data_IF_129438694949
#
_entry.id   IF_129438694949
#
_cell.length_a   1.000
_cell.length_b   1.000
_cell.length_c   1.000
_cell.angle_alpha   90.00
_cell.angle_beta   90.00
_cell.angle_gamma   90.00
#
_symmetry.space_group_name_H-M   'P 1'
#
loop_
_entity.id
_entity.type
_entity.pdbx_description
1 polymer ?
#
# COMPACT_ATOMS: atom_id res chain seq x y z
N UNK A 1 -13.44 48.00 -58.09
CA UNK A 1 -13.42 46.94 -58.13
C UNK A 1 -12.79 46.14 -57.03
N UNK A 2 -13.46 46.01 -55.54
CA UNK A 2 -12.66 45.19 -54.39
C UNK A 2 -12.85 44.15 -54.28
N UNK A 3 -11.30 44.07 -54.98
CA UNK A 3 -10.43 42.87 -54.15
C UNK A 3 -10.56 42.43 -52.70
N UNK A 4 -11.41 41.99 -51.91
CA UNK A 4 -11.56 41.65 -50.90
C UNK A 4 -10.75 40.64 -50.52
N UNK A 5 -9.21 40.74 -49.30
CA UNK A 5 -8.67 39.48 -49.65
C UNK A 5 -9.30 38.33 -48.63
N UNK A 6 -9.74 37.11 -49.59
CA UNK A 6 -10.29 36.37 -48.79
C UNK A 6 -9.15 35.68 -48.71
N UNK A 7 -7.66 35.48 -48.67
CA UNK A 7 -6.88 34.77 -48.09
C UNK A 7 -7.02 35.05 -46.43
N UNK A 8 -7.02 36.73 -46.21
CA UNK A 8 -7.06 37.05 -44.90
C UNK A 8 -8.11 36.36 -44.30
N UNK A 9 -9.31 36.50 -44.26
CA UNK A 9 -10.42 35.94 -43.84
C UNK A 9 -10.00 34.05 -43.46
N UNK A 10 -9.96 33.79 -44.48
CA UNK A 10 -9.23 31.91 -44.54
C UNK A 10 -8.26 31.60 -43.74
N UNK A 11 -7.04 33.10 -43.43
CA UNK A 11 -6.22 32.30 -42.55
C UNK A 11 -6.17 33.01 -41.03
N UNK A 12 -7.44 33.72 -40.74
CA UNK A 12 -7.83 33.76 -39.35
C UNK A 12 -9.12 33.10 -39.39
N UNK A 13 -9.71 32.27 -40.10
CA UNK A 13 -10.69 31.38 -39.61
C UNK A 13 -9.97 29.82 -39.11
N UNK A 14 -8.42 29.77 -39.90
CA UNK A 14 -7.78 28.91 -39.78
C UNK A 14 -7.16 28.53 -38.35
N UNK A 15 -7.03 29.69 -38.09
CA UNK A 15 -6.35 30.18 -36.49
C UNK A 15 -7.42 29.57 -35.65
N UNK A 16 -8.67 30.05 -35.64
CA UNK A 16 -10.09 29.63 -35.29
C UNK A 16 -9.94 28.39 -34.69
N UNK A 17 -9.87 27.79 -35.67
CA UNK A 17 -10.64 26.27 -35.98
C UNK A 17 -8.88 25.60 -35.59
N UNK A 18 -8.06 26.09 -35.78
CA UNK A 18 -6.72 25.17 -34.81
C UNK A 18 -6.80 24.88 -33.34
N UNK A 19 -7.21 26.63 -32.93
CA UNK A 19 -7.34 27.03 -31.31
C UNK A 19 -8.51 25.68 -30.67
N UNK A 20 -9.48 25.67 -31.34
CA UNK A 20 -10.84 25.45 -30.94
C UNK A 20 -10.64 23.67 -30.93
N UNK A 21 -9.29 23.03 -31.80
CA UNK A 21 -9.12 21.78 -31.88
C UNK A 21 -8.35 21.22 -30.94
N UNK A 22 -7.12 22.03 -30.42
CA UNK A 22 -6.36 22.13 -29.28
C UNK A 22 -6.98 22.03 -28.05
N UNK A 23 -8.25 23.24 -27.83
CA UNK A 23 -8.95 22.71 -26.83
C UNK A 23 -9.55 21.64 -26.76
N UNK A 24 -10.14 21.51 -27.58
CA UNK A 24 -11.17 20.03 -27.44
C UNK A 24 -9.96 18.88 -27.43
N UNK A 25 -8.65 18.51 -27.72
CA UNK A 25 -7.70 17.87 -27.47
C UNK A 25 -7.37 17.51 -25.98
N UNK A 26 -6.75 18.84 -25.23
CA UNK A 26 -6.65 19.21 -23.97
C UNK A 26 -7.88 18.66 -23.08
N UNK A 27 -9.14 19.14 -23.44
CA UNK A 27 -10.03 18.53 -22.50
C UNK A 27 -10.83 17.23 -22.74
N UNK A 28 -10.05 16.92 -23.59
CA UNK A 28 -10.46 15.11 -23.60
C UNK A 28 -9.42 14.16 -22.77
N UNK A 29 -7.98 14.98 -22.99
CA UNK A 29 -6.78 14.12 -22.15
C UNK A 29 -7.68 14.44 -20.88
N UNK A 30 -7.45 15.83 -20.41
CA UNK A 30 -7.95 15.84 -18.71
C UNK A 30 -9.08 15.02 -18.59
N UNK A 31 -10.02 14.84 -18.92
CA UNK A 31 -11.21 13.98 -18.66
C UNK A 31 -10.78 12.82 -18.66
N UNK A 32 -9.86 11.84 -19.70
CA UNK A 32 -9.97 10.94 -19.88
C UNK A 32 -8.78 10.36 -18.67
N UNK A 33 -7.75 11.19 -18.31
CA UNK A 33 -6.58 11.04 -17.24
C UNK A 33 -7.38 11.21 -15.86
N UNK A 34 -8.51 12.05 -15.56
CA UNK A 34 -9.35 12.19 -14.55
C UNK A 34 -10.23 10.75 -14.16
N UNK A 35 -10.38 10.11 -15.51
CA UNK A 35 -11.34 8.92 -15.15
C UNK A 35 -10.74 7.64 -14.57
N UNK A 36 -8.95 8.00 -14.89
CA UNK A 36 -8.37 6.86 -14.60
C UNK A 36 -7.34 6.66 -13.50
N UNK A 37 -7.28 8.33 -13.07
CA UNK A 37 -6.95 8.55 -11.64
C UNK A 37 -8.27 9.02 -11.17
N UNK A 38 -8.88 9.62 -11.14
CA UNK A 38 -10.12 9.89 -10.19
C UNK A 38 -10.84 8.17 -9.36
N UNK A 39 -10.34 8.32 -8.61
CA UNK A 39 -10.75 7.08 -7.60
C UNK A 39 -12.16 7.63 -7.21
N UNK A 40 -13.29 6.29 -7.86
CA UNK A 40 -14.58 6.86 -7.87
C UNK A 40 -14.59 7.13 -5.83
N UNK A 41 -14.73 8.59 -6.25
CA UNK A 41 -15.06 8.84 -4.36
C UNK A 41 -16.73 8.60 -4.86
N UNK A 42 -17.23 7.62 -4.52
CA UNK A 42 -18.27 7.52 -3.84
C UNK A 42 -18.38 7.84 -2.82
N UNK A 43 -19.43 9.28 -2.80
CA UNK A 43 -19.57 10.51 -1.86
C UNK A 43 -20.21 9.09 -0.89
N UNK A 44 -20.23 8.55 -0.11
CA UNK A 44 -20.98 7.79 0.74
C UNK A 44 -22.05 9.12 1.23
N UNK A 45 -23.02 8.93 0.62
CA UNK A 45 -24.42 9.56 1.40
C UNK A 45 -24.56 9.29 2.64
N UNK A 46 -24.67 10.65 3.63
CA UNK A 46 -24.57 10.47 4.90
C UNK A 46 -26.09 10.27 4.90
N UNK A 47 -26.54 9.16 4.82
CA UNK A 47 -28.21 8.79 5.52
C UNK A 47 -28.58 7.25 4.57
N UNK A 48 -28.83 6.42 5.72
CA UNK A 48 -29.61 5.67 5.98
C UNK A 48 -29.12 3.62 5.84
N UNK A 49 -28.88 3.78 6.86
CA UNK A 49 -28.76 1.97 7.20
C UNK A 49 -27.60 1.35 6.71
N UNK A 50 -26.47 1.47 7.48
CA UNK A 50 -25.40 0.62 7.90
C UNK A 50 -24.82 1.55 9.51
N UNK A 51 -26.06 1.24 10.14
CA UNK A 51 -25.84 0.48 11.78
C UNK A 51 -25.70 -0.57 11.41
N UNK A 52 -25.24 -1.46 10.48
CA UNK A 52 -24.92 -2.59 10.56
C UNK A 52 -23.38 -2.79 11.73
N UNK A 53 -24.11 -3.30 12.98
CA UNK A 53 -23.43 -3.16 14.14
C UNK A 53 -22.30 -4.96 13.43
N UNK A 54 -21.56 -3.79 12.37
CA UNK A 54 -20.23 -4.75 12.13
C UNK A 54 -19.26 -4.69 13.92
N UNK A 55 -20.00 -5.90 14.53
CA UNK A 55 -19.45 -5.94 16.29
C UNK A 55 -17.77 -5.57 15.77
N UNK A 56 -17.18 -4.72 16.48
CA UNK A 56 -16.16 -4.45 16.82
C UNK A 56 -15.03 -5.11 17.21
N UNK A 57 -14.53 -5.89 16.15
CA UNK A 57 -13.99 -6.70 15.80
C UNK A 57 -12.02 -6.66 15.51
N UNK A 58 -11.40 -6.14 16.45
CA UNK A 58 -10.43 -5.44 16.44
C UNK A 58 -9.41 -6.65 15.63
N UNK A 59 -8.95 -5.62 14.85
CA UNK A 59 -7.92 -6.82 14.01
C UNK A 59 -6.54 -7.36 14.75
N UNK A 60 -6.23 -8.69 14.58
CA UNK A 60 -5.50 -9.38 15.31
C UNK A 60 -4.30 -9.70 14.19
N UNK A 61 -2.81 -8.97 14.72
CA UNK A 61 -1.67 -9.32 13.67
C UNK A 61 -1.00 -9.97 14.27
N UNK A 62 -0.20 -10.96 14.21
CA UNK A 62 0.53 -11.80 14.27
C UNK A 62 2.24 -12.03 14.08
N UNK A 63 3.23 -11.34 14.27
CA UNK A 63 4.63 -11.49 14.35
C UNK A 63 4.85 -12.95 14.72
N UNK A 64 5.58 -13.72 13.95
CA UNK A 64 6.61 -14.85 14.18
C UNK A 64 8.13 -15.40 13.58
N UNK A 65 8.88 -15.04 14.20
CA UNK A 65 10.53 -15.78 14.09
C UNK A 65 10.38 -17.13 14.40
N UNK A 66 10.67 -17.77 13.21
CA UNK A 66 11.18 -19.41 13.49
C UNK A 66 12.78 -19.53 13.21
N UNK A 67 13.52 -20.75 13.77
CA UNK A 67 14.75 -20.72 13.33
C UNK A 67 15.53 -22.32 13.91
N UNK A 68 16.75 -22.44 13.41
CA UNK A 68 17.19 -23.36 14.14
C UNK A 68 17.08 -23.39 15.81
N UNK A 69 16.31 -24.90 16.47
CA UNK A 69 16.81 -25.09 17.63
C UNK A 69 17.71 -24.86 18.36
N UNK A 70 17.49 -23.39 19.39
CA UNK A 70 18.60 -23.35 20.25
C UNK A 70 19.20 -21.83 19.76
N UNK A 71 19.05 -21.78 18.50
CA UNK A 71 19.44 -20.30 17.98
C UNK A 71 18.62 -18.88 18.77
N UNK A 72 18.88 -17.81 18.71
CA UNK A 72 18.71 -16.51 19.15
C UNK A 72 19.10 -15.39 18.22
N UNK A 73 17.92 -14.37 18.04
CA UNK A 73 18.25 -13.15 16.58
C UNK A 73 17.77 -11.99 17.57
N UNK A 74 18.17 -10.84 16.33
CA UNK A 74 17.74 -9.70 16.60
C UNK A 74 16.71 -9.65 15.62
N UNK A 75 15.52 -8.74 16.71
CA UNK A 75 14.56 -8.41 15.66
C UNK A 75 14.13 -7.29 15.88
N UNK A 76 13.80 -7.06 14.87
CA UNK A 76 12.84 -5.38 14.55
C UNK A 76 11.32 -5.48 13.89
N UNK A 77 10.27 -4.44 14.47
CA UNK A 77 9.17 -4.87 14.12
C UNK A 77 8.67 -3.30 14.66
N UNK A 78 7.53 -2.88 13.66
CA UNK A 78 6.70 -1.63 13.75
C UNK A 78 5.54 -2.28 14.69
N UNK A 79 5.35 -1.54 15.73
CA UNK A 79 4.23 -1.69 16.73
C UNK A 79 2.76 -0.68 15.56
N UNK A 80 1.68 -0.99 16.11
CA UNK A 80 0.28 -0.41 16.07
C UNK A 80 0.61 1.01 15.72
N UNK A 81 1.25 1.91 16.08
CA UNK A 81 1.61 3.28 15.79
C UNK A 81 2.63 3.89 14.85
N UNK A 82 3.54 2.42 14.06
CA UNK A 82 4.07 2.26 12.89
C UNK A 82 5.61 2.92 13.68
N UNK A 83 5.74 2.66 14.72
CA UNK A 83 6.58 2.94 16.04
C UNK A 83 7.85 1.54 15.67
N UNK A 84 9.44 2.00 15.28
CA UNK A 84 10.11 0.77 15.78
C UNK A 84 9.97 0.56 16.96
N UNK A 85 10.57 -0.54 17.28
CA UNK A 85 10.58 -1.71 17.96
C UNK A 85 11.90 -2.91 17.67
N UNK A 86 12.43 -2.78 18.81
CA UNK A 86 13.37 -3.87 18.68
C UNK A 86 14.15 -4.80 19.74
N UNK A 87 14.13 -6.00 19.61
CA UNK A 87 14.81 -6.75 20.68
C UNK A 87 15.63 -7.53 20.32
N UNK A 88 16.92 -7.39 21.18
CA UNK A 88 18.02 -8.40 20.58
C UNK A 88 17.60 -9.77 21.58
N UNK A 89 18.76 -10.95 21.33
CA UNK A 89 19.17 -11.85 22.25
C UNK A 89 18.21 -12.78 22.54
N UNK A 90 16.91 -12.32 21.34
CA UNK A 90 15.56 -13.45 22.13
C UNK A 90 15.62 -14.75 21.55
N UNK A 91 15.51 -15.72 22.36
CA UNK A 91 15.61 -17.45 21.61
C UNK A 91 14.45 -17.84 21.14
N UNK A 92 14.68 -18.31 19.79
CA UNK A 92 13.87 -18.98 18.89
C UNK A 92 12.84 -19.81 19.49
N UNK A 93 11.99 -20.12 18.51
CA UNK A 93 11.05 -19.31 17.88
C UNK A 93 10.80 -18.26 19.16
N UNK A 94 10.55 -17.02 18.48
CA UNK A 94 9.84 -15.95 18.61
C UNK A 94 8.04 -15.78 18.57
N UNK A 95 6.90 -14.88 19.13
CA UNK A 95 5.97 -14.52 18.62
C UNK A 95 5.12 -13.38 19.31
N UNK A 96 5.22 -12.51 18.50
CA UNK A 96 4.71 -11.17 19.02
C UNK A 96 2.80 -11.16 18.38
N UNK A 97 2.23 -10.77 19.14
CA UNK A 97 0.72 -10.38 19.04
C UNK A 97 0.43 -8.85 19.04
N UNK A 98 -0.21 -8.21 17.64
CA UNK A 98 -0.27 -6.75 17.78
C UNK A 98 -1.95 -7.39 17.51
N UNK A 99 -2.80 -6.23 18.68
CA UNK A 99 -4.58 -6.10 18.09
C UNK A 99 -4.42 -4.19 18.13
N UNK A 100 -5.04 -4.55 17.06
CA UNK A 100 -5.38 -2.32 16.59
C UNK A 100 -7.03 -2.69 16.32
N UNK A 101 -7.39 -1.75 16.15
CA UNK A 101 -8.71 -1.01 15.54
C UNK A 101 -8.35 -0.36 14.03
N UNK A 102 -7.63 0.14 13.70
CA UNK A 102 -6.99 0.52 12.74
C UNK A 102 -7.58 -0.37 11.89
N UNK A 103 -8.22 0.51 10.35
CA UNK A 103 -8.83 -0.42 9.23
C UNK A 103 -7.49 -1.47 8.12
N UNK A 104 -6.25 -0.34 8.36
CA UNK A 104 -5.15 -0.74 8.12
C UNK A 104 -3.65 -0.77 9.17
N UNK A 105 -2.34 -2.14 9.21
CA UNK A 105 -2.00 -1.84 9.43
C UNK A 105 -0.54 -1.82 8.70
N UNK A 106 0.46 -1.34 8.63
CA UNK A 106 1.85 -1.24 8.21
C UNK A 106 2.60 -2.82 9.33
N UNK A 107 2.42 -4.19 8.31
CA UNK A 107 3.54 -5.21 9.43
C UNK A 107 4.55 -5.10 9.14
N UNK A 108 5.48 -4.79 9.00
CA UNK A 108 7.48 -5.13 9.03
C UNK A 108 7.96 -5.68 10.08
N UNK A 109 8.45 -6.77 9.91
CA UNK A 109 9.44 -7.69 10.43
C UNK A 109 10.41 -8.40 9.46
N UNK A 110 11.56 -7.88 11.12
CA UNK A 110 13.03 -8.35 10.41
C UNK A 110 13.27 -8.87 11.47
N UNK A 111 14.24 -10.00 10.76
CA UNK A 111 15.13 -10.52 11.79
C UNK A 111 16.48 -11.18 11.61
N UNK A 112 17.22 -10.93 12.22
CA UNK A 112 18.72 -12.10 11.81
C UNK A 112 19.17 -12.52 13.09
N UNK A 113 18.90 -13.77 12.80
CA UNK A 113 19.77 -15.02 13.90
C UNK A 113 21.12 -15.37 13.57
N UNK A 114 21.66 -16.08 14.70
CA UNK A 114 22.85 -16.60 14.39
C UNK A 114 23.20 -18.23 13.94
N UNK A 115 21.83 -18.76 13.85
CA UNK A 115 21.76 -20.27 13.21
C UNK A 115 21.76 -20.15 11.62
N UNK A 116 21.54 -21.49 11.67
CA UNK A 116 21.63 -21.96 10.26
C UNK A 116 20.31 -21.83 9.28
N UNK A 117 19.68 -21.38 9.98
CA UNK A 117 18.08 -21.51 9.21
C UNK A 117 17.19 -20.06 10.08
N UNK A 118 16.92 -19.56 9.50
CA UNK A 118 15.63 -18.43 9.73
C UNK A 118 14.16 -18.08 8.85
N UNK A 119 13.71 -18.22 9.22
CA UNK A 119 12.12 -17.74 8.70
C UNK A 119 11.12 -16.33 9.68
N UNK A 120 10.61 -16.16 9.03
CA UNK A 120 9.77 -15.33 9.32
C UNK A 120 8.30 -15.37 8.61
N UNK A 121 7.17 -15.16 9.32
CA UNK A 121 5.64 -15.27 8.91
C UNK A 121 5.08 -13.89 10.30
N UNK A 122 3.95 -13.44 8.79
CA UNK A 122 3.02 -12.58 9.37
C UNK A 122 1.59 -12.74 9.18
N UNK A 123 0.89 -12.94 10.30
CA UNK A 123 -0.89 -13.79 10.31
C UNK A 123 -1.69 -12.81 10.58
N UNK A 124 -2.71 -11.96 10.11
CA UNK A 124 -3.89 -11.55 9.96
C UNK A 124 -4.77 -11.95 9.77
N UNK A 125 -5.60 -11.68 11.47
CA UNK A 125 -7.10 -12.53 11.63
C UNK A 125 -6.90 -13.93 11.04
N UNK A 126 -5.88 -14.74 11.33
CA UNK A 126 -5.49 -15.79 11.19
C UNK A 126 -4.99 -16.51 9.80
N UNK A 127 -4.83 -15.55 8.74
CA UNK A 127 -4.47 -15.71 7.24
C UNK A 127 -3.51 -15.38 7.43
N UNK A 128 -2.30 -16.37 6.67
CA UNK A 128 -0.68 -16.03 6.30
C UNK A 128 -0.64 -15.16 5.29
N UNK A 129 -0.38 -13.98 5.44
CA UNK A 129 -0.21 -13.08 4.77
C UNK A 129 1.56 -13.04 4.19
N UNK A 130 2.53 -13.12 5.02
CA UNK A 130 4.70 -13.38 4.23
C UNK A 130 4.36 -13.94 5.41
N UNK A 131 5.41 -14.89 4.48
CA UNK A 131 6.23 -16.20 5.19
C UNK A 131 7.19 -16.54 4.17
N UNK A 132 8.59 -16.22 4.90
CA UNK A 132 9.72 -16.31 4.33
C UNK A 132 10.86 -16.90 5.37
N UNK A 133 11.62 -18.06 4.37
CA UNK A 133 12.53 -18.80 5.34
C UNK A 133 14.15 -18.48 4.37
N UNK A 134 15.23 -18.49 4.55
CA UNK A 134 16.71 -18.80 4.61
C UNK A 134 17.27 -19.43 5.22
N UNK A 135 18.49 -20.64 4.47
CA UNK A 135 19.38 -21.62 4.97
C UNK A 135 20.70 -20.78 5.17
N UNK A 136 21.13 -19.89 5.99
CA UNK A 136 22.39 -19.15 5.54
C UNK A 136 22.75 -18.97 7.45
N UNK A 137 23.95 -19.28 7.48
CA UNK A 137 24.60 -18.59 8.70
C UNK A 137 24.93 -17.58 9.25
N UNK A 138 24.04 -16.99 10.67
CA UNK A 138 23.39 -15.50 10.84
C UNK A 138 22.73 -14.82 9.81
N UNK A 139 21.77 -15.58 9.13
CA UNK A 139 21.17 -15.29 8.02
C UNK A 139 20.04 -13.85 8.48
N UNK A 140 20.03 -13.26 7.53
CA UNK A 140 18.85 -11.75 7.59
C UNK A 140 17.57 -12.63 6.72
N UNK A 141 16.58 -12.03 7.43
CA UNK A 141 14.72 -12.23 6.41
C UNK A 141 14.45 -10.94 7.23
N UNK A 142 13.34 -10.53 6.36
CA UNK A 142 12.08 -9.86 6.06
C UNK A 142 10.99 -10.16 5.63
N UNK A 143 9.73 -10.13 6.48
CA UNK A 143 8.79 -10.15 6.29
C UNK A 143 7.97 -8.90 5.89
N UNK A 144 7.00 -9.04 5.23
CA UNK A 144 6.12 -7.56 5.14
C UNK A 144 4.66 -7.53 4.45
N UNK A 145 3.46 -6.87 4.80
CA UNK A 145 2.38 -7.00 4.86
C UNK A 145 2.16 -5.30 4.93
N UNK A 146 1.75 -4.60 4.02
CA UNK A 146 1.52 -3.07 3.94
C UNK A 146 -0.23 -3.07 3.81
N UNK A 147 -0.52 -3.86 3.91
CA UNK A 147 -2.21 -3.68 4.57
C UNK A 147 -2.91 -4.86 5.06
N UNK A 148 -2.21 -4.91 6.09
CA UNK A 148 -2.70 -5.75 6.96
C UNK A 148 -3.86 -5.20 7.95
#
# INVERSE_FOLDING_TARGET
VSGISVGRLARRWWTIIVAVVVVALVTFTVVRLHGIFGSDNEVSRPGSDALENTGFNPKQVIFEVFGSPGSVATINYLDIHAQPQRVDDVPLPWTKTLTTDDPTLYADLRAQGDGDTIGCRITVNGIVKDERSTNNVNGYISCLDKTA
#
